data_IF_130295709201
#
_entry.id   IF_130295709201
#
_cell.length_a   1.000
_cell.length_b   1.000
_cell.length_c   1.000
_cell.angle_alpha   90.00
_cell.angle_beta   90.00
_cell.angle_gamma   90.00
#
_symmetry.space_group_name_H-M   'P 1'
#
loop_
_entity.id
_entity.type
_entity.pdbx_description
1 polymer ?
#
# COMPACT_ATOMS: atom_id res chain seq x y z
N UNK A 1 -22.74 -5.85 -28.15
CA UNK A 1 -22.80 -5.76 -26.86
C UNK A 1 -22.73 -7.01 -26.19
N UNK A 2 -21.33 -7.28 -25.19
CA UNK A 2 -21.53 -8.49 -24.62
C UNK A 2 -22.34 -8.37 -23.51
N UNK A 3 -22.62 -9.71 -23.05
CA UNK A 3 -23.45 -9.79 -21.71
C UNK A 3 -23.24 -10.79 -20.90
N UNK A 4 -22.90 -9.87 -19.47
CA UNK A 4 -22.89 -11.17 -18.11
C UNK A 4 -23.57 -11.73 -17.68
N UNK A 5 -23.91 -13.46 -17.58
CA UNK A 5 -25.05 -13.86 -16.96
C UNK A 5 -24.86 -14.08 -16.20
N UNK A 6 -25.37 -14.08 -14.88
CA UNK A 6 -24.77 -14.18 -13.05
C UNK A 6 -25.21 -15.73 -13.23
N UNK A 7 -24.42 -16.34 -12.69
CA UNK A 7 -24.26 -17.67 -12.02
C UNK A 7 -25.46 -17.87 -11.15
N UNK A 8 -25.46 -17.12 -10.34
CA UNK A 8 -26.67 -17.21 -8.93
C UNK A 8 -28.23 -17.30 -8.76
N UNK A 9 -28.53 -16.28 -10.08
CA UNK A 9 -30.15 -16.16 -10.19
C UNK A 9 -30.32 -15.81 -12.08
N UNK A 10 -29.37 -16.22 -12.62
CA UNK A 10 -29.57 -16.40 -14.31
C UNK A 10 -29.85 -14.91 -14.84
N UNK A 11 -29.72 -13.80 -14.21
CA UNK A 11 -30.06 -12.06 -14.40
C UNK A 11 -29.32 -11.93 -15.49
N UNK A 12 -29.76 -11.16 -16.20
CA UNK A 12 -28.64 -10.79 -17.46
C UNK A 12 -28.16 -9.37 -16.92
N UNK A 13 -26.67 -9.49 -17.01
CA UNK A 13 -26.27 -8.07 -16.96
C UNK A 13 -25.38 -7.81 -17.97
N UNK A 14 -25.00 -6.31 -17.81
CA UNK A 14 -23.86 -5.86 -18.75
C UNK A 14 -22.70 -5.69 -18.33
N UNK A 15 -21.37 -6.07 -19.67
CA UNK A 15 -20.27 -6.67 -19.08
C UNK A 15 -19.61 -6.26 -18.19
N UNK A 16 -19.88 -4.85 -18.27
CA UNK A 16 -19.20 -4.35 -16.83
C UNK A 16 -19.82 -3.83 -15.63
N UNK A 17 -20.97 -4.71 -15.31
CA UNK A 17 -21.63 -4.75 -14.11
C UNK A 17 -20.44 -5.38 -13.06
N UNK A 18 -20.45 -4.64 -12.00
CA UNK A 18 -19.50 -5.07 -10.76
C UNK A 18 -20.58 -6.23 -9.95
N UNK A 19 -21.26 -6.02 -9.99
CA UNK A 19 -22.77 -6.52 -9.02
C UNK A 19 -24.21 -7.30 -10.13
N UNK A 20 -24.69 -8.04 -9.37
CA UNK A 20 -26.00 -8.36 -9.93
C UNK A 20 -26.92 -7.51 -10.27
N UNK A 21 -27.46 -6.85 -10.63
CA UNK A 21 -28.73 -6.00 -10.47
C UNK A 21 -30.29 -6.85 -9.62
N UNK A 22 -30.12 -8.17 -10.22
CA UNK A 22 -31.25 -8.97 -9.62
C UNK A 22 -31.17 -9.40 -8.28
N UNK A 23 -29.66 -9.81 -8.06
CA UNK A 23 -29.32 -10.82 -6.63
C UNK A 23 -28.44 -10.14 -5.58
N UNK A 24 -27.43 -9.15 -6.41
CA UNK A 24 -26.95 -8.19 -5.86
C UNK A 24 -25.34 -9.14 -5.74
N UNK A 25 -25.18 -10.34 -6.21
CA UNK A 25 -23.37 -10.99 -6.67
C UNK A 25 -22.63 -11.06 -7.12
N UNK A 26 -21.34 -10.63 -6.69
CA UNK A 26 -20.40 -9.92 -7.34
C UNK A 26 -20.40 -10.98 -8.58
N UNK A 27 -20.00 -10.10 -9.54
CA UNK A 27 -19.43 -10.83 -11.61
C UNK A 27 -18.07 -10.87 -11.01
N UNK A 28 -17.96 -12.27 -11.62
CA UNK A 28 -16.53 -12.04 -12.38
C UNK A 28 -16.03 -11.03 -13.62
N UNK A 29 -15.02 -10.37 -13.56
CA UNK A 29 -14.86 -9.82 -14.86
C UNK A 29 -13.91 -10.20 -15.74
N UNK A 30 -13.98 -10.14 -16.78
CA UNK A 30 -12.89 -10.71 -17.76
C UNK A 30 -12.57 -9.24 -18.39
N UNK A 31 -11.28 -9.03 -17.55
CA UNK A 31 -10.20 -8.13 -18.16
C UNK A 31 -9.55 -8.20 -18.98
N UNK A 32 -9.98 -8.62 -20.36
CA UNK A 32 -9.41 -8.44 -21.90
C UNK A 32 -9.43 -7.09 -22.32
N UNK A 33 -8.45 -6.36 -22.20
CA UNK A 33 -8.15 -4.89 -22.82
C UNK A 33 -8.23 -3.78 -22.50
N UNK A 34 -7.99 -3.18 -21.28
CA UNK A 34 -7.44 -1.84 -21.51
C UNK A 34 -5.80 -1.83 -21.30
N UNK A 35 -5.46 -2.34 -21.39
CA UNK A 35 -3.51 -1.94 -21.54
C UNK A 35 -3.64 -0.94 -22.36
N UNK A 36 -3.95 -0.07 -22.17
CA UNK A 36 -3.30 1.65 -22.54
C UNK A 36 -3.76 3.14 -21.30
N UNK A 37 -3.90 2.53 -20.41
CA UNK A 37 -3.76 3.27 -18.58
C UNK A 37 -3.18 2.21 -17.70
N UNK A 38 -2.21 2.10 -17.38
CA UNK A 38 -1.64 1.11 -16.34
C UNK A 38 -2.01 1.34 -15.15
N UNK A 39 -2.93 0.36 -15.00
CA UNK A 39 -3.19 -0.47 -13.30
C UNK A 39 -2.32 -0.03 -12.60
N UNK A 40 -2.54 0.95 -11.22
CA UNK A 40 -2.22 0.14 -10.18
C UNK A 40 -3.48 -0.46 -9.41
N UNK A 41 -3.25 -1.39 -8.85
CA UNK A 41 -4.20 -1.82 -7.59
C UNK A 41 -4.32 -1.09 -7.16
N UNK A 42 -5.41 -1.04 -6.17
CA UNK A 42 -5.31 0.09 -4.58
C UNK A 42 -4.03 -0.73 -4.36
N UNK A 43 -3.01 -0.28 -4.29
CA UNK A 43 -1.67 -0.79 -3.63
C UNK A 43 -2.45 -0.51 -1.91
N UNK A 44 -2.51 -1.14 -1.32
CA UNK A 44 -2.36 -0.95 0.50
C UNK A 44 -1.29 -0.24 0.69
N UNK A 45 -1.46 1.04 0.87
CA UNK A 45 -0.55 1.73 1.73
C UNK A 45 -0.24 1.00 2.67
N UNK A 46 0.96 0.07 2.38
CA UNK A 46 2.24 -0.68 3.69
C UNK A 46 2.81 0.62 3.76
N UNK A 47 2.56 1.40 4.90
CA UNK A 47 3.12 2.34 5.66
C UNK A 47 4.47 2.38 5.42
N UNK A 48 5.38 2.69 4.37
CA UNK A 48 6.92 3.14 4.43
C UNK A 48 6.79 4.75 5.21
N UNK A 49 6.19 4.62 6.31
CA UNK A 49 6.27 5.87 7.25
C UNK A 49 7.54 5.94 8.33
N UNK A 50 8.40 4.67 7.90
CA UNK A 50 9.46 4.46 9.00
C UNK A 50 10.71 4.36 8.05
N UNK A 51 10.72 5.17 7.39
CA UNK A 51 12.31 5.38 7.00
C UNK A 51 12.82 7.68 7.92
N UNK A 52 11.67 8.05 8.11
CA UNK A 52 11.57 9.13 8.72
C UNK A 52 12.92 9.08 10.44
N UNK A 53 12.60 8.10 10.89
CA UNK A 53 12.47 8.15 11.76
C UNK A 53 14.23 8.05 12.89
N UNK A 54 15.52 7.74 11.54
CA UNK A 54 16.95 7.31 11.60
C UNK A 54 17.87 8.77 11.71
N UNK A 55 17.32 9.99 11.47
CA UNK A 55 18.29 11.13 11.72
C UNK A 55 18.58 11.12 13.33
N UNK A 56 17.54 11.11 14.68
CA UNK A 56 17.24 11.72 15.48
C UNK A 56 18.09 10.77 16.39
N UNK A 57 18.07 9.51 16.47
CA UNK A 57 18.88 8.40 16.98
C UNK A 57 20.50 8.87 16.81
N UNK A 58 20.80 9.20 15.52
CA UNK A 58 22.08 8.92 15.36
C UNK A 58 22.97 10.24 15.97
N UNK A 59 22.46 11.63 16.21
CA UNK A 59 22.46 12.71 16.50
C UNK A 59 22.80 12.99 18.46
N UNK A 60 21.69 11.74 18.87
CA UNK A 60 21.68 11.69 20.19
C UNK A 60 22.81 10.67 20.38
N UNK A 61 23.62 9.65 20.19
CA UNK A 61 24.45 8.88 20.14
C UNK A 61 25.65 9.49 19.70
N UNK A 62 25.74 10.19 18.58
CA UNK A 62 26.87 11.52 18.70
C UNK A 62 27.54 12.22 19.36
N UNK A 63 26.34 12.76 20.25
CA UNK A 63 26.55 13.79 20.89
C UNK A 63 26.80 13.14 22.31
N UNK A 64 26.23 11.97 22.33
CA UNK A 64 26.92 10.98 23.88
C UNK A 64 28.45 10.51 24.15
N UNK A 65 28.99 10.22 22.54
CA UNK A 65 30.33 10.33 22.50
C UNK A 65 31.24 10.71 22.67
N UNK A 66 31.03 11.69 21.92
CA UNK A 66 31.22 13.60 22.13
C UNK A 66 31.91 14.00 23.60
N UNK A 67 30.38 13.74 24.43
CA UNK A 67 30.48 14.78 25.90
C UNK A 67 30.85 13.05 26.26
N UNK A 68 30.97 11.90 26.44
CA UNK A 68 31.41 10.98 26.82
C UNK A 68 32.69 11.28 27.03
N UNK A 69 33.68 11.06 25.74
CA UNK A 69 35.23 11.32 25.44
C UNK A 69 35.80 12.56 26.23
N UNK A 70 35.10 13.63 25.73
CA UNK A 70 35.17 15.03 26.54
C UNK A 70 35.46 14.72 28.29
N UNK A 71 34.74 14.22 28.71
CA UNK A 71 34.55 13.81 30.19
C UNK A 71 35.69 12.83 30.30
N UNK A 72 35.70 11.49 30.08
CA UNK A 72 36.99 10.64 30.15
C UNK A 72 38.42 11.46 29.97
N UNK A 73 38.62 11.94 28.54
CA UNK A 73 39.95 12.89 28.47
C UNK A 73 40.32 13.84 29.93
N UNK A 74 39.02 14.57 30.30
CA UNK A 74 39.42 15.68 31.55
C UNK A 74 39.19 15.03 32.66
N UNK A 75 38.89 13.68 32.77
CA UNK A 75 38.89 12.18 34.35
C UNK A 75 40.57 11.94 34.30
N UNK A 76 41.42 11.88 32.89
CA UNK A 76 42.51 10.91 32.74
C UNK A 76 44.04 12.11 32.97
N UNK A 77 43.19 13.54 32.38
CA UNK A 77 44.42 14.46 32.99
C UNK A 77 43.60 15.19 34.26
#
# INVERSE_FOLDING_TARGET
>A
MKRNICQRCETENTSNAKFCSGCGYELERDFEEAVNTVTLPPEKKSNEKFKIIKPALAVVVALLILLGGQYLLLRLT
#
